data_IF_689593685940
#
_entry.id   IF_689593685940
#
_cell.length_a   1.000
_cell.length_b   1.000
_cell.length_c   1.000
_cell.angle_alpha   90.00
_cell.angle_beta   90.00
_cell.angle_gamma   90.00
#
_symmetry.space_group_name_H-M   'P 1'
#
loop_
_entity.id
_entity.type
_entity.pdbx_description
1 polymer ?
#
# COMPACT_ATOMS: atom_id res chain seq x y z
N UNK A 1 -16.52 18.66 9.90
CA UNK A 1 -15.61 17.71 10.71
C UNK A 1 -14.34 18.12 9.73
N UNK A 2 -13.54 17.69 10.48
CA UNK A 2 -12.09 17.40 9.48
C UNK A 2 -11.38 16.37 9.54
N UNK A 3 -10.20 16.00 9.18
CA UNK A 3 -9.63 14.58 8.99
C UNK A 3 -9.26 13.83 9.81
N UNK A 4 -9.70 13.90 11.21
CA UNK A 4 -9.64 13.53 12.32
C UNK A 4 -11.29 12.73 12.91
N UNK A 5 -11.24 11.68 13.51
CA UNK A 5 -12.28 10.60 14.25
C UNK A 5 -12.64 11.58 15.41
N UNK A 6 -13.52 11.24 15.96
CA UNK A 6 -13.90 11.80 17.36
C UNK A 6 -13.12 11.06 18.34
N UNK A 7 -12.62 9.71 18.13
CA UNK A 7 -11.80 9.11 19.44
C UNK A 7 -11.22 8.32 18.18
N UNK A 8 -9.93 8.40 19.01
CA UNK A 8 -8.71 7.28 18.28
C UNK A 8 -9.01 5.68 18.07
N UNK A 9 -8.69 5.25 17.32
CA UNK A 9 -8.33 3.68 17.52
C UNK A 9 -7.03 3.25 17.79
N UNK A 10 -7.62 2.82 18.82
CA UNK A 10 -6.61 2.29 19.60
C UNK A 10 -5.41 0.84 19.27
N UNK A 11 -6.42 0.43 18.58
CA UNK A 11 -5.88 -1.32 18.21
C UNK A 11 -4.84 -0.95 17.72
N UNK A 12 -4.00 -2.23 17.91
CA UNK A 12 -2.50 -2.36 17.25
C UNK A 12 -2.83 -3.94 16.11
N UNK A 13 -2.29 -3.56 14.97
CA UNK A 13 -1.64 -4.72 14.54
C UNK A 13 -0.14 -5.35 14.34
N UNK A 14 0.15 -6.03 15.34
CA UNK A 14 1.31 -5.95 15.99
C UNK A 14 1.96 -7.32 15.17
N UNK A 15 3.66 -7.51 14.61
CA UNK A 15 3.85 -8.11 13.68
C UNK A 15 5.42 -8.52 14.31
N UNK A 16 5.66 -9.84 14.99
CA UNK A 16 6.97 -10.29 15.55
C UNK A 16 7.58 -11.48 14.70
N UNK A 17 9.05 -11.18 14.57
CA UNK A 17 9.85 -12.40 14.34
C UNK A 17 11.01 -12.47 15.24
N UNK A 18 11.41 -13.44 14.87
CA UNK A 18 12.61 -14.06 15.39
C UNK A 18 13.63 -15.22 14.22
N UNK A 19 15.04 -15.07 14.58
CA UNK A 19 15.63 -16.06 13.65
C UNK A 19 16.78 -16.15 15.01
N UNK A 20 18.03 -16.94 14.90
CA UNK A 20 18.78 -17.56 15.66
C UNK A 20 19.85 -15.88 15.93
N UNK A 21 20.00 -15.35 15.12
CA UNK A 21 20.89 -14.09 14.92
C UNK A 21 20.11 -12.97 15.50
N UNK A 22 18.70 -12.39 14.60
CA UNK A 22 17.87 -11.33 15.18
C UNK A 22 16.34 -12.01 15.54
N UNK A 23 15.90 -10.79 16.84
CA UNK A 23 14.55 -10.66 16.72
C UNK A 23 14.28 -9.13 16.77
N UNK A 24 13.10 -9.05 16.22
CA UNK A 24 12.41 -7.70 15.60
C UNK A 24 11.05 -7.89 16.26
N UNK A 25 10.52 -6.50 16.24
CA UNK A 25 8.71 -6.20 16.28
C UNK A 25 8.51 -5.00 16.31
N UNK A 26 7.19 -5.09 15.30
CA UNK A 26 6.56 -4.04 14.44
C UNK A 26 5.04 -3.97 14.69
N UNK A 27 4.87 -2.58 15.52
CA UNK A 27 3.50 -2.52 15.73
C UNK A 27 2.54 -0.92 15.20
N UNK A 28 1.65 -1.35 14.35
CA UNK A 28 1.09 -0.67 13.49
C UNK A 28 -0.37 0.05 14.36
N UNK A 29 -0.98 1.51 14.24
CA UNK A 29 -1.86 2.03 14.81
C UNK A 29 -2.78 3.04 14.15
N UNK A 30 -3.54 2.99 14.01
CA UNK A 30 -4.28 4.36 12.96
C UNK A 30 -4.55 5.53 13.81
N UNK A 31 -4.52 5.46 14.87
CA UNK A 31 -4.83 6.16 15.80
C UNK A 31 -6.01 7.63 15.54
N UNK A 32 -6.29 8.84 15.51
CA UNK A 32 -7.29 9.85 15.09
C UNK A 32 -7.61 10.12 13.73
N UNK A 33 -6.81 9.12 12.65
CA UNK A 33 -7.22 9.45 11.66
C UNK A 33 -8.18 8.83 10.95
N UNK A 34 -8.85 9.35 10.06
CA UNK A 34 -9.84 8.59 9.59
C UNK A 34 -9.63 6.83 8.65
N UNK A 35 -8.59 6.52 7.89
CA UNK A 35 -8.07 5.83 7.52
C UNK A 35 -6.41 5.25 7.91
N UNK A 36 -6.38 4.23 8.19
CA UNK A 36 -4.61 3.70 8.04
C UNK A 36 -4.00 3.54 6.80
N UNK A 37 -3.35 4.71 6.46
CA UNK A 37 -2.59 4.88 5.26
C UNK A 37 -1.30 3.97 4.99
N UNK A 38 -0.92 3.63 6.35
CA UNK A 38 0.60 3.31 6.18
C UNK A 38 0.45 1.22 5.47
N UNK A 39 1.59 0.73 5.79
CA UNK A 39 1.97 -0.37 5.31
C UNK A 39 3.58 -0.29 5.94
N UNK A 40 3.87 -1.61 5.93
CA UNK A 40 4.94 -2.38 6.64
C UNK A 40 5.57 -3.77 6.06
N UNK A 41 6.89 -3.81 5.71
CA UNK A 41 7.12 -5.15 5.37
C UNK A 41 8.25 -5.45 6.42
N UNK A 42 8.21 -7.00 7.26
CA UNK A 42 9.92 -7.03 7.63
C UNK A 42 9.90 -8.55 7.30
N UNK A 43 10.73 -9.24 6.62
CA UNK A 43 11.22 -10.41 6.00
C UNK A 43 12.87 -11.05 6.22
N UNK A 44 12.71 -12.05 6.59
CA UNK A 44 14.28 -13.25 5.94
C UNK A 44 14.49 -13.32 4.53
N UNK A 45 15.60 -12.90 4.44
CA UNK A 45 15.56 -12.91 2.65
C UNK A 45 16.83 -14.27 2.81
N UNK A 46 17.67 -14.09 3.60
CA UNK A 46 18.72 -15.14 3.18
C UNK A 46 19.29 -15.19 4.91
N UNK A 47 20.23 -16.11 5.06
CA UNK A 47 21.02 -16.31 6.53
C UNK A 47 21.51 -15.08 7.21
N UNK A 48 21.51 -13.89 6.17
CA UNK A 48 22.25 -12.68 6.86
C UNK A 48 21.78 -11.60 6.25
N UNK A 49 20.49 -11.54 5.38
CA UNK A 49 19.88 -10.86 5.19
C UNK A 49 18.67 -10.72 5.38
N UNK A 50 18.14 -9.33 5.89
CA UNK A 50 16.45 -8.57 6.21
C UNK A 50 16.28 -7.93 5.70
N UNK A 51 15.18 -7.56 4.79
CA UNK A 51 14.68 -6.35 4.73
C UNK A 51 13.42 -5.93 5.81
N UNK A 52 13.38 -4.90 6.24
CA UNK A 52 12.41 -4.25 7.18
C UNK A 52 12.07 -2.60 6.41
N UNK A 53 11.24 -2.42 5.92
CA UNK A 53 10.43 -1.15 5.34
C UNK A 53 9.33 -0.87 5.75
N UNK A 54 9.13 1.02 6.35
CA UNK A 54 7.64 1.17 6.91
C UNK A 54 7.47 2.51 5.29
N UNK A 55 6.31 2.02 5.05
CA UNK A 55 5.78 3.17 4.00
C UNK A 55 4.57 4.04 4.99
N UNK A 56 4.67 5.51 4.84
CA UNK A 56 3.70 6.13 5.25
C UNK A 56 3.07 6.94 3.82
N UNK A 57 1.63 6.35 3.57
CA UNK A 57 0.72 6.20 2.52
C UNK A 57 0.14 8.29 2.80
N UNK A 58 0.11 8.80 1.84
CA UNK A 58 -1.07 9.91 1.54
C UNK A 58 -1.59 9.93 0.59
N UNK A 59 -3.18 10.19 1.19
CA UNK A 59 -4.24 10.54 0.04
C UNK A 59 -4.84 8.91 -0.75
N UNK A 60 -4.36 7.85 0.37
CA UNK A 60 -4.69 6.68 -0.10
C UNK A 60 -3.72 5.58 0.54
N UNK A 61 -4.23 4.70 1.01
CA UNK A 61 -3.35 3.27 1.43
C UNK A 61 -2.34 2.31 0.40
N UNK A 62 -3.34 2.66 -0.62
CA UNK A 62 -2.81 1.77 -2.20
C UNK A 62 -0.93 1.42 -2.51
N UNK A 63 -0.94 2.98 -2.99
CA UNK A 63 0.01 2.69 -3.18
C UNK A 63 1.55 2.06 -2.28
N UNK A 64 1.19 2.45 -0.85
CA UNK A 64 1.88 2.14 0.90
C UNK A 64 1.87 0.59 0.81
N UNK A 65 0.84 0.00 0.60
CA UNK A 65 0.07 -1.11 0.66
C UNK A 65 1.24 -1.87 -0.80
N UNK A 66 0.95 -1.62 -1.92
CA UNK A 66 1.64 -2.27 -3.07
C UNK A 66 2.76 -1.84 -2.74
N UNK A 67 3.55 -0.96 -2.49
CA UNK A 67 5.42 -1.30 -2.28
C UNK A 67 5.31 -1.97 -1.02
N UNK A 68 4.86 -2.44 0.09
CA UNK A 68 5.17 -3.85 0.97
C UNK A 68 4.78 -5.04 0.61
N UNK A 69 3.94 -5.14 -0.72
CA UNK A 69 3.72 -6.24 -1.19
C UNK A 69 4.80 -7.06 -1.80
N UNK A 70 5.29 -6.09 -3.07
CA UNK A 70 5.94 -6.20 -4.17
C UNK A 70 7.53 -6.11 -4.33
N UNK A 71 7.69 -4.69 -2.98
CA UNK A 71 9.35 -4.37 -3.11
C UNK A 71 10.05 -5.61 -3.06
N UNK A 72 9.78 -6.57 -2.18
CA UNK A 72 10.78 -7.77 -1.59
C UNK A 72 10.92 -8.44 -2.96
N UNK A 73 9.94 -9.30 -3.62
CA UNK A 73 10.00 -9.85 -5.34
C UNK A 73 10.96 -9.21 -6.23
N UNK A 74 10.35 -7.48 -6.62
CA UNK A 74 12.10 -6.96 -7.36
C UNK A 74 13.06 -6.79 -6.92
N UNK A 75 12.82 -7.07 -5.31
CA UNK A 75 14.64 -6.61 -4.63
C UNK A 75 15.43 -7.97 -5.15
N UNK A 76 14.94 -9.06 -4.69
CA UNK A 76 15.24 -10.88 -4.95
C UNK A 76 15.25 -10.87 -6.68
N UNK A 77 14.55 -10.25 -7.34
CA UNK A 77 14.92 -10.62 -8.81
C UNK A 77 16.15 -9.43 -8.98
N UNK A 78 16.22 -8.71 -8.68
CA UNK A 78 17.85 -7.64 -8.82
C UNK A 78 18.66 -8.42 -9.27
N UNK A 79 19.52 -8.01 -10.01
CA UNK A 79 20.85 -9.22 -10.57
C UNK A 79 22.10 -8.06 -9.29
N UNK A 80 21.75 -6.68 -9.09
CA UNK A 80 22.63 -5.87 -8.23
C UNK A 80 22.45 -6.75 -7.24
N UNK A 81 21.23 -6.95 -6.95
CA UNK A 81 20.83 -7.37 -5.48
C UNK A 81 21.40 -8.84 -5.27
N UNK A 82 21.78 -9.68 -6.10
CA UNK A 82 22.51 -10.98 -5.88
C UNK A 82 23.97 -11.33 -6.02
N UNK A 83 24.35 -9.69 -6.69
CA UNK A 83 25.33 -9.58 -6.67
C UNK A 83 26.43 -9.00 -5.77
N UNK A 84 25.39 -8.59 -4.42
CA UNK A 84 25.43 -8.20 -3.12
C UNK A 84 26.15 -6.34 -3.56
N UNK A 85 25.60 -6.09 -4.82
CA UNK A 85 25.31 -4.45 -4.80
C UNK A 85 24.12 -3.96 -4.18
N UNK A 86 24.08 -3.51 -2.83
CA UNK A 86 22.49 -3.45 -2.39
C UNK A 86 22.30 -2.09 -2.56
N UNK A 87 23.45 -0.93 -2.51
CA UNK A 87 22.83 0.41 -3.01
C UNK A 87 22.21 0.40 -3.88
N UNK A 88 22.95 0.22 -5.42
CA UNK A 88 22.69 0.12 -6.61
C UNK A 88 21.02 -1.00 -6.84
N UNK A 89 21.13 -1.62 -6.26
CA UNK A 89 19.84 -2.37 -5.92
C UNK A 89 18.59 -1.56 -5.83
N UNK A 90 18.74 -1.06 -4.19
CA UNK A 90 17.84 -0.13 -3.65
C UNK A 90 17.27 0.63 -4.76
N UNK A 91 18.92 1.51 -5.47
CA UNK A 91 18.03 2.59 -6.40
C UNK A 91 17.40 2.61 -7.25
N UNK A 92 17.74 1.17 -8.03
CA UNK A 92 16.79 0.65 -9.22
C UNK A 92 15.28 -0.26 -8.85
N UNK A 93 15.16 -0.85 -7.82
CA UNK A 93 14.17 -1.00 -6.87
C UNK A 93 13.21 -0.09 -6.73
N UNK A 94 13.38 0.84 -6.14
CA UNK A 94 12.27 2.20 -6.01
C UNK A 94 12.23 2.57 -7.20
N UNK A 95 13.04 2.65 -8.71
CA UNK A 95 12.43 2.89 -9.88
C UNK A 95 11.43 2.22 -10.41
N UNK A 96 11.90 0.90 -10.01
CA UNK A 96 11.05 -0.34 -11.01
C UNK A 96 9.38 -0.30 -10.23
N UNK A 97 9.53 -0.13 -9.02
CA UNK A 97 8.46 0.12 -7.86
C UNK A 97 7.24 1.42 -8.86
N UNK A 98 8.03 2.14 -9.19
CA UNK A 98 7.19 3.62 -9.95
C UNK A 98 6.71 3.00 -11.22
N UNK A 99 7.85 2.57 -11.69
CA UNK A 99 7.37 2.09 -13.54
C UNK A 99 6.20 0.79 -13.25
N UNK A 100 6.16 -0.09 -12.24
CA UNK A 100 5.54 -1.37 -12.37
C UNK A 100 3.32 -0.56 -11.81
N UNK A 101 3.76 0.47 -10.99
CA UNK A 101 2.77 1.29 -10.50
C UNK A 101 1.74 2.01 -11.51
N UNK A 102 2.92 2.62 -12.90
CA UNK A 102 2.00 3.28 -14.05
C UNK A 102 2.07 2.10 -15.15
N UNK A 103 2.29 0.80 -14.88
CA UNK A 103 1.96 -0.13 -15.80
C UNK A 103 0.07 -0.51 -15.87
N UNK A 104 -0.06 -0.88 -17.08
CA UNK A 104 -1.30 -1.84 -17.24
C UNK A 104 -1.35 -2.78 -15.74
N UNK A 105 -0.54 -3.62 -15.53
CA UNK A 105 -0.19 -4.63 -14.50
C UNK A 105 -0.19 -4.41 -13.22
N UNK A 106 0.48 -2.87 -12.94
CA UNK A 106 0.22 -2.26 -11.51
C UNK A 106 -0.93 -1.86 -11.30
N UNK A 107 -1.53 -1.12 -12.09
CA UNK A 107 -2.52 -0.07 -12.35
C UNK A 107 -3.79 -1.23 -11.65
N UNK A 108 -4.13 -2.59 -11.98
CA UNK A 108 -4.96 -3.82 -11.88
C UNK A 108 -4.72 -3.97 -10.67
N UNK A 109 -3.36 -4.40 -10.03
CA UNK A 109 -3.08 -4.47 -8.43
C UNK A 109 -3.66 -3.67 -8.10
N UNK A 110 -3.11 -2.12 -7.91
CA UNK A 110 -3.56 -0.98 -7.65
C UNK A 110 -5.01 -1.05 -7.29
N UNK A 111 -5.58 -1.17 -8.56
CA UNK A 111 -7.42 -1.79 -8.45
C UNK A 111 -7.72 -2.26 -7.28
N UNK A 112 -7.13 -3.69 -7.24
CA UNK A 112 -7.66 -4.99 -6.22
C UNK A 112 -7.20 -5.17 -5.53
N UNK A 113 -6.50 -3.68 -4.92
CA UNK A 113 -5.64 -2.98 -3.70
C UNK A 113 -6.80 -2.48 -2.83
N UNK A 114 -7.41 -1.41 -3.73
CA UNK A 114 -8.54 -0.66 -3.51
C UNK A 114 -9.78 -1.23 -3.35
N UNK A 115 -10.01 -2.39 -3.86
CA UNK A 115 -11.36 -3.21 -4.12
C UNK A 115 -11.34 -4.15 -2.50
N UNK A 116 -10.24 -4.09 -2.06
CA UNK A 116 -9.98 -5.46 -1.35
C UNK A 116 -10.51 -4.43 0.36
N UNK A 117 -9.67 -3.14 0.01
CA UNK A 117 -10.02 -2.51 1.63
C UNK A 117 -11.79 -1.59 1.26
N UNK A 118 -11.53 -1.28 0.65
CA UNK A 118 -13.56 -1.09 0.20
C UNK A 118 -14.42 -2.21 0.98
N UNK A 119 -13.90 -3.46 0.75
CA UNK A 119 -14.60 -4.33 1.24
C UNK A 119 -14.62 -4.75 2.65
N UNK A 120 -13.50 -4.56 3.61
CA UNK A 120 -12.99 -4.47 4.21
C UNK A 120 -13.96 -3.08 5.54
N UNK A 121 -13.56 -1.94 5.10
CA UNK A 121 -14.18 -1.09 5.63
C UNK A 121 -15.78 -1.09 5.17
N UNK A 122 -16.25 -1.55 4.50
CA UNK A 122 -17.93 -1.76 4.74
C UNK A 122 -18.48 -2.86 5.31
N UNK A 123 -17.51 -3.82 5.78
CA UNK A 123 -17.89 -4.80 7.22
C UNK A 123 -17.51 -4.07 8.30
N UNK A 124 -17.01 -3.02 8.45
CA UNK A 124 -17.04 -2.49 10.00
C UNK A 124 -18.01 -1.04 9.71
N UNK A 125 -18.70 -0.76 9.17
CA UNK A 125 -19.75 0.69 8.43
C UNK A 125 -20.95 -0.29 8.84
N UNK A 126 -21.80 -0.29 9.92
CA UNK A 126 -22.94 -1.01 10.01
C UNK A 126 -23.30 1.08 10.41
N UNK A 127 -22.79 1.70 11.10
CA UNK A 127 -23.03 3.25 10.98
C UNK A 127 -22.26 3.90 10.78
N UNK A 128 -22.30 5.45 9.95
CA UNK A 128 -21.64 6.37 9.66
C UNK A 128 -22.25 6.89 7.91
N UNK A 129 -22.77 7.98 8.08
CA UNK A 129 -23.20 8.66 6.40
C UNK A 129 -21.95 8.99 5.96
N UNK A 130 -21.01 9.12 5.16
CA UNK A 130 -19.77 9.04 4.80
C UNK A 130 -20.12 10.03 3.40
N UNK A 131 -20.40 11.06 3.29
CA UNK A 131 -20.04 11.95 1.72
C UNK A 131 -18.86 12.08 1.27
N UNK A 132 -17.60 11.24 1.86
CA UNK A 132 -16.27 11.00 1.15
C UNK A 132 -16.62 9.98 -0.08
N UNK A 133 -17.35 8.55 0.35
CA UNK A 133 -17.82 7.81 -0.39
C UNK A 133 -18.87 8.35 -1.72
N UNK A 134 -19.45 9.52 -1.34
CA UNK A 134 -20.23 10.20 -2.62
C UNK A 134 -19.11 11.02 -3.40
N UNK A 135 -18.12 11.68 -2.86
CA UNK A 135 -17.18 12.03 -3.66
C UNK A 135 -16.18 11.59 -4.74
N UNK A 136 -15.84 9.95 -3.80
CA UNK A 136 -15.12 9.09 -4.25
C UNK A 136 -16.32 8.28 -6.02
N UNK A 137 -17.29 8.04 -5.73
CA UNK A 137 -18.93 7.90 -6.52
C UNK A 137 -18.75 8.86 -7.52
N UNK A 138 -18.60 9.86 -7.38
CA UNK A 138 -18.74 11.21 -8.29
C UNK A 138 -17.46 11.46 -9.11
N UNK A 139 -16.34 10.86 -8.62
CA UNK A 139 -15.29 11.13 -9.61
C UNK A 139 -14.98 10.25 -10.19
N UNK A 140 -15.23 8.87 -9.96
CA UNK A 140 -15.37 7.76 -10.46
C UNK A 140 -16.19 7.42 -11.76
N UNK A 141 -17.36 7.75 -11.62
CA UNK A 141 -18.30 8.69 -12.15
C UNK A 141 -18.07 9.55 -13.77
N UNK A 142 -17.06 10.33 -13.30
CA UNK A 142 -16.84 11.20 -14.34
C UNK A 142 -15.51 10.92 -15.21
N UNK A 143 -14.94 10.04 -14.14
CA UNK A 143 -13.87 9.42 -15.38
C UNK A 143 -14.32 8.32 -16.63
N UNK A 144 -15.27 7.91 -16.13
CA UNK A 144 -16.10 6.52 -16.52
C UNK A 144 -16.66 7.69 -17.77
N UNK A 145 -17.40 8.57 -17.72
CA UNK A 145 -18.23 9.36 -18.39
C UNK A 145 -16.62 9.85 -19.64
N UNK A 146 -15.63 10.48 -19.11
CA UNK A 146 -14.89 10.64 -20.18
C UNK A 146 -14.14 9.88 -20.88
N UNK A 147 -14.29 8.45 -20.65
CA UNK A 147 -13.48 7.33 -21.19
C UNK A 147 -14.52 6.72 -22.12
N UNK A 148 -15.82 6.72 -21.86
CA UNK A 148 -17.03 6.61 -23.09
C UNK A 148 -17.15 7.82 -23.78
N UNK A 149 -17.07 9.25 -23.62
CA UNK A 149 -16.84 9.73 -24.42
C UNK A 149 -15.55 9.93 -26.07
N UNK A 150 -13.99 9.81 -24.89
CA UNK A 150 -13.25 9.09 -26.49
C UNK A 150 -13.52 8.03 -26.79
N UNK A 151 -14.05 7.07 -26.71
CA UNK A 151 -14.04 5.62 -27.44
C UNK A 151 -15.14 6.39 -28.27
N UNK A 152 -16.29 7.09 -28.38
CA UNK A 152 -17.27 7.83 -28.89
C UNK A 152 -16.79 8.66 -30.57
N UNK A 153 -15.75 8.96 -29.64
CA UNK A 153 -15.56 9.88 -31.34
C UNK A 153 -14.27 9.17 -31.95
N UNK A 154 -13.59 7.90 -31.72
CA UNK A 154 -12.91 7.11 -32.85
C UNK A 154 -14.14 6.35 -33.65
#
# INVERSE_FOLDING_TARGET
>A
MGQYLSSPVTEKDTLEGSTDDLSYGISAHQGWRKNMEDAHIAHHISKDTYLFGIFDGHGGPEVAKFCSMYIREELERSGEFKAGEYEGSLVHVFHRMDDLMRSAEGFSQLESIRKSLDKASATEDEEGDDTYSMLRKLVSLQRMQNSAAAAAAA
#
